data_IF_820874039498
#
_entry.id   IF_820874039498
#
_cell.length_a   1.000
_cell.length_b   1.000
_cell.length_c   1.000
_cell.angle_alpha   90.00
_cell.angle_beta   90.00
_cell.angle_gamma   90.00
#
_symmetry.space_group_name_H-M   'P 1'
#
loop_
_entity.id
_entity.type
_entity.pdbx_description
1 polymer ?
#
# COMPACT_ATOMS: atom_id res chain seq x y z
N UNK A 1 15.08 -1.92 0.39
CA UNK A 1 14.23 -1.53 0.97
C UNK A 1 13.05 -2.78 1.57
N UNK A 2 12.69 -2.30 2.96
CA UNK A 2 10.96 -2.98 2.67
C UNK A 2 9.78 -2.05 3.40
N UNK A 3 8.63 -2.74 3.00
CA UNK A 3 7.69 -1.33 3.21
C UNK A 3 6.26 -2.33 3.72
N UNK A 4 5.97 -1.95 4.77
CA UNK A 4 4.75 -2.51 5.31
C UNK A 4 3.76 -1.80 5.05
N UNK A 5 2.29 -2.06 4.50
CA UNK A 5 1.35 -1.74 3.59
C UNK A 5 0.35 -1.51 4.21
N UNK A 6 -0.40 -0.31 4.91
CA UNK A 6 -1.54 -0.05 5.31
C UNK A 6 -2.62 -0.62 4.47
N UNK A 7 -4.08 -1.26 5.27
CA UNK A 7 -5.17 -1.21 4.40
C UNK A 7 -5.64 -0.26 3.36
N UNK A 8 -5.13 1.26 3.76
CA UNK A 8 -5.39 2.07 2.83
C UNK A 8 -4.88 2.09 1.09
N UNK A 9 -3.71 1.47 1.33
CA UNK A 9 -2.71 0.80 0.25
C UNK A 9 -3.17 -0.19 -0.32
N UNK A 10 -3.52 -1.15 0.18
CA UNK A 10 -3.81 -2.53 -0.61
C UNK A 10 -5.59 -2.42 -0.73
N UNK A 11 -6.39 -1.39 -0.14
CA UNK A 11 -8.01 -1.68 -0.98
C UNK A 11 -7.89 -0.71 -2.07
N UNK A 12 -7.52 0.35 -2.92
CA UNK A 12 -7.55 0.67 -3.84
C UNK A 12 -6.95 0.47 -4.66
N UNK A 13 -7.20 -0.52 -5.83
CA UNK A 13 -6.85 -1.00 -6.51
C UNK A 13 -5.78 -0.61 -7.34
N UNK A 14 -5.13 0.47 -8.09
CA UNK A 14 -4.75 0.88 -9.11
C UNK A 14 -3.83 1.96 -8.37
N UNK A 15 -4.13 2.51 -6.97
CA UNK A 15 -3.04 2.42 -6.10
C UNK A 15 -1.87 1.36 -5.55
N UNK A 16 -2.38 0.05 -5.18
CA UNK A 16 -1.72 -0.94 -5.06
C UNK A 16 -1.10 -1.78 -6.09
N UNK A 17 -1.78 -0.88 -7.43
CA UNK A 17 -1.27 -1.87 -8.80
C UNK A 17 -0.24 -1.27 -9.18
N UNK A 18 0.07 0.19 -8.96
CA UNK A 18 1.20 1.38 -8.93
C UNK A 18 2.59 0.75 -8.18
N UNK A 19 2.04 1.03 -7.39
CA UNK A 19 3.35 0.37 -5.38
C UNK A 19 3.62 -1.40 -5.64
N UNK A 20 3.07 -2.21 -6.42
CA UNK A 20 3.66 -3.35 -7.04
C UNK A 20 4.10 -3.40 -8.18
N UNK A 21 3.70 -2.45 -9.26
CA UNK A 21 4.31 -2.83 -10.53
C UNK A 21 5.89 -2.19 -10.05
N UNK A 22 6.21 -1.05 -9.30
CA UNK A 22 7.03 -0.71 -9.31
C UNK A 22 8.06 -1.48 -7.93
N UNK A 23 7.53 -2.36 -7.40
CA UNK A 23 8.13 -3.39 -6.33
C UNK A 23 8.44 -4.75 -7.75
N UNK A 24 7.94 -5.14 -7.96
CA UNK A 24 8.42 -5.59 -9.39
C UNK A 24 9.68 -5.47 -10.18
N UNK A 25 10.01 -3.95 -9.94
CA UNK A 25 11.51 -3.76 -10.36
C UNK A 25 12.51 -3.49 -9.57
N UNK A 26 12.29 -4.39 -8.14
CA UNK A 26 13.41 -4.57 -7.43
C UNK A 26 13.92 -3.12 -6.59
N UNK A 27 12.53 -1.95 -6.98
CA UNK A 27 12.68 -0.60 -5.92
C UNK A 27 12.72 -1.28 -4.38
N UNK A 28 11.70 -2.16 -4.03
CA UNK A 28 11.53 -2.46 -2.85
C UNK A 28 10.83 -3.89 -2.50
N UNK A 29 10.73 -4.40 -1.33
CA UNK A 29 9.85 -5.65 -0.92
C UNK A 29 8.63 -4.87 -0.36
N UNK A 30 7.66 -5.74 -0.91
CA UNK A 30 6.16 -4.74 -0.07
C UNK A 30 5.66 -6.09 0.94
N UNK A 31 4.90 -5.92 2.09
CA UNK A 31 4.59 -6.74 3.03
C UNK A 31 3.12 -6.33 3.70
N UNK A 32 2.36 -7.18 4.03
CA UNK A 32 0.95 -7.02 4.35
C UNK A 32 0.72 -7.98 5.45
N UNK A 33 -0.19 -8.05 6.49
CA UNK A 33 -0.51 -9.34 7.39
C UNK A 33 -1.67 -9.32 6.90
N UNK A 34 -2.04 -10.94 7.75
CA UNK A 34 -3.52 -11.55 7.77
C UNK A 34 -4.83 -10.12 8.52
N UNK A 35 -3.97 -9.47 9.54
CA UNK A 35 -4.83 -8.36 9.66
C UNK A 35 -5.44 -7.07 8.44
N UNK A 36 -4.48 -7.02 8.13
CA UNK A 36 -4.77 -5.90 6.72
C UNK A 36 -5.31 -6.33 5.37
N UNK A 37 -5.00 -7.84 5.11
CA UNK A 37 -6.46 -8.50 4.02
C UNK A 37 -7.76 -8.73 4.99
N UNK A 38 -7.66 -9.23 6.60
CA UNK A 38 -9.33 -8.76 7.13
C UNK A 38 -9.81 -7.84 6.76
N UNK A 39 -9.14 -6.45 7.09
CA UNK A 39 -9.97 -5.28 7.49
C UNK A 39 -10.14 -4.98 5.60
N UNK A 40 -9.21 -5.25 4.86
CA UNK A 40 -9.63 -5.39 3.20
C UNK A 40 -11.20 -6.01 2.89
N UNK A 41 -11.01 -7.07 3.67
CA UNK A 41 -12.46 -7.83 2.93
C UNK A 41 -13.73 -7.41 3.69
N UNK A 42 -13.08 -6.98 5.01
CA UNK A 42 -14.38 -5.98 5.75
C UNK A 42 -14.90 -4.62 5.07
N UNK A 43 -13.71 -3.74 4.56
CA UNK A 43 -14.28 -2.68 3.96
C UNK A 43 -15.13 -2.75 2.57
N UNK A 44 -14.20 -3.61 2.06
CA UNK A 44 -15.34 -4.07 0.43
C UNK A 44 -16.68 -4.92 1.06
N UNK A 45 -17.07 -5.93 1.90
CA UNK A 45 -17.97 -6.43 2.25
C UNK A 45 -19.07 -5.40 2.12
N UNK A 46 -18.59 -4.69 3.08
CA UNK A 46 -19.10 -3.29 3.56
C UNK A 46 -20.01 -2.58 2.02
N UNK A 47 -19.21 -2.29 0.81
CA UNK A 47 -19.39 -1.76 -0.15
C UNK A 47 -19.50 -2.47 -1.56
N UNK A 48 -19.55 -3.51 -1.55
CA UNK A 48 -19.91 -4.89 -2.56
C UNK A 48 -20.03 -5.82 -2.27
N UNK A 49 -21.49 -6.14 -1.53
CA UNK A 49 -22.07 -7.48 -1.01
C UNK A 49 -21.98 -8.31 -1.37
N UNK A 50 -22.12 -8.64 -3.15
CA UNK A 50 -22.36 -9.62 -4.08
C UNK A 50 -21.35 -10.02 -4.58
N UNK A 51 -19.96 -9.27 -4.46
CA UNK A 51 -18.98 -9.44 -4.78
C UNK A 51 -16.99 -9.85 -4.39
N UNK A 52 -17.89 -10.39 -2.99
CA UNK A 52 -16.68 -10.96 -2.63
C UNK A 52 -15.85 -12.32 -2.72
N UNK A 53 -16.86 -12.94 -4.07
CA UNK A 53 -16.12 -14.19 -4.34
C UNK A 53 -14.50 -13.62 -5.02
N UNK A 54 -15.09 -12.62 -6.13
CA UNK A 54 -13.62 -11.39 -7.00
C UNK A 54 -12.61 -11.38 -5.85
N UNK A 55 -13.10 -10.33 -5.04
CA UNK A 55 -12.15 -10.37 -3.79
C UNK A 55 -11.20 -11.57 -3.38
N UNK A 56 -12.04 -12.45 -3.38
CA UNK A 56 -10.96 -13.73 -2.37
C UNK A 56 -10.11 -13.95 -3.58
N UNK A 57 -10.36 -14.17 -4.96
CA UNK A 57 -9.68 -14.35 -6.12
C UNK A 57 -8.66 -13.81 -6.30
N UNK A 58 -8.79 -11.96 -6.11
CA UNK A 58 -7.80 -11.16 -5.97
C UNK A 58 -6.96 -10.91 -5.05
N UNK A 59 -7.08 -11.77 -3.60
CA UNK A 59 -6.55 -11.87 -2.70
C UNK A 59 -5.46 -12.99 -3.21
N UNK A 60 -6.04 -14.31 -3.28
CA UNK A 60 -5.14 -15.66 -3.50
C UNK A 60 -3.66 -14.77 -4.76
N UNK A 61 -4.32 -14.45 -5.57
CA UNK A 61 -3.45 -13.84 -6.91
C UNK A 61 -2.48 -12.88 -6.57
N UNK A 62 -2.63 -12.28 -5.83
CA UNK A 62 -1.55 -11.02 -5.02
C UNK A 62 -1.11 -12.16 -3.81
N UNK A 63 -1.20 -12.92 -2.81
CA UNK A 63 -0.58 -13.89 -2.72
C UNK A 63 0.61 -15.29 -3.38
N UNK A 64 -0.36 -15.54 -3.86
CA UNK A 64 0.46 -16.27 -5.28
C UNK A 64 1.86 -15.58 -5.88
N UNK A 65 1.62 -13.96 -6.42
CA UNK A 65 2.57 -13.65 -6.85
C UNK A 65 3.87 -12.95 -5.92
N UNK A 66 3.08 -12.43 -4.42
CA UNK A 66 4.18 -12.32 -3.77
C UNK A 66 4.38 -13.06 -2.37
N UNK A 67 4.70 -14.30 -2.33
CA UNK A 67 4.52 -15.63 -0.96
C UNK A 67 5.37 -15.24 -0.17
N UNK A 68 6.73 -13.99 -0.25
CA UNK A 68 7.09 -13.94 0.86
C UNK A 68 6.64 -12.64 1.86
N UNK A 69 5.55 -12.09 0.92
CA UNK A 69 5.15 -10.72 1.31
C UNK A 69 3.76 -10.35 3.04
N UNK A 70 3.41 -11.85 2.66
CA UNK A 70 2.08 -11.81 3.66
C UNK A 70 2.77 -12.75 4.80
N UNK A 71 2.74 -11.91 5.90
CA UNK A 71 3.49 -12.21 7.15
C UNK A 71 2.41 -12.57 8.21
N UNK A 72 2.87 -13.34 8.95
CA UNK A 72 1.65 -13.18 10.74
C UNK A 72 2.42 -12.18 11.47
N UNK A 73 1.55 -11.34 12.34
CA UNK A 73 2.16 -10.79 13.53
C UNK A 73 2.58 -11.58 14.51
N UNK A 74 3.37 -10.78 15.17
CA UNK A 74 3.97 -11.16 16.57
C UNK A 74 2.99 -10.73 17.81
N UNK A 75 1.76 -11.53 18.11
CA UNK A 75 1.16 -10.78 19.19
C UNK A 75 1.90 -10.09 20.59
N UNK A 76 3.43 -10.58 20.61
CA UNK A 76 3.42 -9.72 21.74
C UNK A 76 4.22 -8.49 21.42
N UNK A 77 4.37 -8.02 20.72
CA UNK A 77 4.62 -6.72 20.06
C UNK A 77 3.12 -5.60 20.44
N UNK A 78 2.01 -6.19 20.06
CA UNK A 78 1.04 -5.51 20.41
C UNK A 78 0.67 -4.64 21.76
N UNK A 79 0.84 -5.51 23.16
CA UNK A 79 1.09 -4.52 24.35
C UNK A 79 1.71 -3.48 24.32
N UNK A 80 2.81 -3.76 23.90
CA UNK A 80 4.34 -2.87 23.98
C UNK A 80 4.26 -1.41 23.37
N UNK A 81 3.22 -1.46 22.22
CA UNK A 81 3.01 -0.39 21.46
C UNK A 81 2.17 0.95 21.93
N UNK A 82 2.63 1.93 21.74
CA UNK A 82 1.57 3.19 22.32
C UNK A 82 1.66 4.24 20.93
N UNK A 83 -0.05 4.30 20.30
CA UNK A 83 -0.13 4.99 19.54
C UNK A 83 -1.90 5.51 19.81
N UNK A 84 -2.05 6.80 19.05
CA UNK A 84 -3.00 7.26 19.64
C UNK A 84 -4.27 6.88 19.49
N UNK A 85 -4.35 5.74 17.88
CA UNK A 85 -5.47 4.81 17.59
C UNK A 85 -4.53 3.18 18.31
N UNK A 86 -5.56 2.77 19.33
CA UNK A 86 -5.40 1.55 19.97
C UNK A 86 -5.34 0.42 18.33
N UNK A 87 -6.43 1.01 17.92
CA UNK A 87 -7.34 -0.16 16.39
C UNK A 87 -5.47 0.03 15.35
N UNK A 88 -4.92 0.82 15.41
CA UNK A 88 -3.84 0.96 14.24
C UNK A 88 -2.55 0.05 14.69
N UNK A 89 -2.54 -0.72 16.15
CA UNK A 89 -1.00 -1.43 16.84
C UNK A 89 -0.94 -2.41 15.85
N UNK A 90 -2.04 -3.06 15.25
CA UNK A 90 -1.48 -4.04 14.53
C UNK A 90 -1.03 -3.70 13.16
N UNK A 91 -1.07 -2.85 12.74
CA UNK A 91 -0.38 -2.23 11.43
C UNK A 91 1.14 -1.98 12.05
N UNK A 92 1.31 -1.18 13.16
CA UNK A 92 2.73 -0.77 13.01
C UNK A 92 3.60 -2.39 13.77
N UNK A 93 2.70 -2.88 14.53
CA UNK A 93 3.12 -4.66 14.86
C UNK A 93 3.78 -5.59 13.94
N UNK A 94 2.99 -5.36 12.61
CA UNK A 94 3.29 -6.04 11.12
C UNK A 94 4.39 -5.26 10.95
N UNK A 95 4.46 -4.14 10.82
CA UNK A 95 5.75 -3.36 10.14
C UNK A 95 7.10 -3.99 11.06
N UNK A 96 6.87 -3.78 12.28
CA UNK A 96 8.27 -3.90 12.99
C UNK A 96 8.33 -5.98 12.89
N UNK A 97 7.41 -6.60 12.40
CA UNK A 97 7.50 -8.15 12.22
C UNK A 97 8.27 -8.76 11.34
N UNK A 98 8.01 -7.58 9.99
CA UNK A 98 8.81 -7.77 9.09
C UNK A 98 9.71 -6.97 8.76
N UNK A 99 10.57 -6.35 9.93
CA UNK A 99 11.87 -5.24 9.72
C UNK A 99 11.54 -4.06 9.01
N UNK A 100 10.30 -3.43 8.66
CA UNK A 100 10.08 -2.39 7.29
C UNK A 100 10.70 -1.71 7.89
N UNK A 101 11.56 -0.68 6.55
CA UNK A 101 11.91 0.57 6.78
C UNK A 101 10.89 1.94 6.78
N UNK A 102 10.08 1.14 5.92
CA UNK A 102 8.68 2.69 5.63
C UNK A 102 7.57 1.50 5.77
N UNK A 103 6.68 2.10 7.03
CA UNK A 103 5.33 2.17 6.88
C UNK A 103 4.64 3.05 5.44
N UNK A 104 3.96 2.43 5.00
CA UNK A 104 3.21 3.26 3.53
C UNK A 104 1.60 3.34 4.36
N UNK A 105 1.09 4.24 4.47
CA UNK A 105 0.02 4.73 4.90
C UNK A 105 -0.35 6.22 4.72
N UNK A 106 -1.63 6.47 3.91
CA UNK A 106 -2.73 7.51 3.94
C UNK A 106 -2.69 8.64 5.12
N UNK A 107 -2.99 7.43 6.58
CA UNK A 107 -3.93 7.95 7.82
C UNK A 107 -1.93 8.59 8.63
N UNK A 108 -1.11 9.27 8.34
CA UNK A 108 -0.22 9.85 8.98
C UNK A 108 -0.17 10.27 10.42
N UNK A 109 -1.91 10.87 10.65
CA UNK A 109 -1.74 11.22 11.96
C UNK A 109 -1.72 10.52 13.13
N UNK A 110 -2.21 9.09 13.14
CA UNK A 110 -2.18 8.29 13.86
C UNK A 110 -0.96 7.29 14.25
N UNK A 111 0.29 8.03 13.13
CA UNK A 111 1.89 6.83 13.40
C UNK A 111 2.78 8.51 13.38
N UNK A 112 2.87 8.88 14.67
CA UNK A 112 3.68 9.85 15.06
C UNK A 112 5.22 9.24 14.64
N UNK A 113 5.70 10.02 13.99
CA UNK A 113 7.13 10.00 13.27
C UNK A 113 8.04 10.36 14.27
N UNK A 114 7.87 10.81 15.52
CA UNK A 114 8.96 10.72 16.66
C UNK A 114 8.41 9.19 17.37
N UNK A 115 7.50 8.81 17.13
CA UNK A 115 7.36 7.08 18.05
C UNK A 115 8.03 5.68 16.86
N UNK A 116 7.50 6.27 15.83
CA UNK A 116 8.08 5.06 14.59
C UNK A 116 9.83 5.30 14.21
N UNK A 117 10.15 6.37 14.41
CA UNK A 117 11.60 6.49 14.35
C UNK A 117 12.59 6.05 14.83
N UNK A 118 12.27 5.42 16.28
CA UNK A 118 12.56 5.22 17.56
C UNK A 118 13.13 3.62 17.27
N UNK A 119 12.13 3.20 16.57
CA UNK A 119 11.48 1.90 16.25
C UNK A 119 12.62 1.65 14.76
N UNK A 120 12.95 2.65 13.86
CA UNK A 120 14.15 3.06 12.41
C UNK A 120 12.82 2.73 11.35
N UNK A 121 11.11 2.90 11.75
CA UNK A 121 10.35 3.08 10.64
C UNK A 121 10.15 4.07 10.54
N UNK A 122 10.13 4.70 9.66
CA UNK A 122 9.75 6.02 8.68
C UNK A 122 8.10 5.88 7.73
N UNK A 123 6.80 6.58 8.75
CA UNK A 123 5.73 6.53 8.39
C UNK A 123 5.78 7.92 6.75
N UNK A 124 4.93 7.27 5.80
CA UNK A 124 5.35 7.67 4.59
C UNK A 124 3.78 7.71 3.71
N UNK A 125 3.31 8.79 3.33
CA UNK A 125 2.24 8.98 2.43
C UNK A 125 3.11 8.42 0.96
N UNK A 126 1.49 7.58 0.41
CA UNK A 126 1.71 7.44 -1.07
C UNK A 126 2.56 8.46 -2.00
N UNK A 127 2.14 9.52 -1.94
CA UNK A 127 2.55 10.83 -2.98
C UNK A 127 3.98 10.87 -2.19
N UNK A 128 4.25 10.85 -1.06
CA UNK A 128 5.56 10.92 -0.77
C UNK A 128 6.47 10.29 -0.97
N UNK A 129 6.15 8.82 -0.73
CA UNK A 129 7.16 7.74 -1.35
C UNK A 129 7.36 8.17 -3.01
N UNK A 130 6.43 7.74 -3.44
CA UNK A 130 6.23 7.88 -4.94
C UNK A 130 7.30 9.04 -5.46
N UNK A 131 7.13 10.36 -4.76
CA UNK A 131 8.07 11.22 -5.32
C UNK A 131 9.44 11.16 -5.24
N UNK A 132 9.68 10.80 -3.97
CA UNK A 132 11.16 10.09 -3.65
C UNK A 132 11.47 8.92 -4.60
N UNK A 133 10.93 8.22 -5.10
CA UNK A 133 10.54 7.19 -6.01
C UNK A 133 11.26 7.76 -7.46
N UNK A 134 10.65 8.82 -7.73
CA UNK A 134 10.59 9.37 -9.11
C UNK A 134 12.02 10.18 -9.04
N UNK A 135 12.18 10.81 -8.05
CA UNK A 135 13.66 11.76 -8.15
C UNK A 135 14.56 10.73 -8.18
N UNK A 136 14.48 9.22 -7.72
CA UNK A 136 15.87 8.32 -8.16
C UNK A 136 15.73 7.53 -9.53
N UNK A 137 14.66 7.23 -10.45
CA UNK A 137 14.28 6.71 -11.72
C UNK A 137 13.30 7.53 -11.77
N UNK A 138 13.00 9.08 -12.85
CA UNK A 138 11.68 9.44 -13.09
C UNK A 138 10.98 8.66 -14.34
N UNK A 139 11.73 7.70 -15.40
CA UNK A 139 11.24 7.21 -16.75
C UNK A 139 10.93 6.34 -16.17
N UNK A 140 11.35 4.81 -15.00
CA UNK A 140 11.22 3.42 -14.69
C UNK A 140 9.71 3.91 -14.15
N UNK A 141 9.63 5.21 -13.05
CA UNK A 141 8.57 4.83 -12.50
C UNK A 141 7.49 5.59 -13.29
N UNK A 142 7.64 6.59 -14.07
CA UNK A 142 6.31 7.17 -15.06
C UNK A 142 6.08 6.20 -16.22
N UNK A 143 7.20 5.32 -16.40
CA UNK A 143 6.89 3.93 -17.25
C UNK A 143 5.93 2.65 -16.55
N UNK A 144 6.00 2.29 -15.18
CA UNK A 144 5.57 1.50 -14.16
C UNK A 144 3.81 2.29 -13.68
N UNK A 145 3.65 3.60 -13.72
CA UNK A 145 2.31 3.95 -13.74
C UNK A 145 1.64 4.07 -14.90
N UNK A 146 2.21 4.25 -16.33
CA UNK A 146 1.25 3.80 -17.40
C UNK A 146 1.12 2.73 -17.84
N UNK A 147 1.96 1.73 -17.58
CA UNK A 147 1.85 0.63 -17.81
C UNK A 147 0.40 0.09 -16.44
N UNK A 148 0.45 0.29 -15.04
CA UNK A 148 -0.59 0.13 -14.90
C UNK A 148 -2.00 0.77 -14.98
N UNK A 149 -1.84 1.23 -15.35
CA UNK A 149 -3.46 2.11 -16.17
C UNK A 149 -3.59 1.49 -17.33
N UNK A 150 -3.06 1.63 -18.30
CA UNK A 150 -3.17 0.51 -19.47
C UNK A 150 -3.39 -0.81 -19.43
N UNK A 151 -3.14 -2.06 -18.37
CA UNK A 151 -3.31 -2.77 -17.45
C UNK A 151 -4.54 -2.74 -17.56
N UNK A 152 -4.96 -1.82 -16.27
CA UNK A 152 -6.63 -1.43 -15.92
C UNK A 152 -7.42 -1.26 -16.62
N UNK A 153 -6.70 -0.48 -17.63
CA UNK A 153 -8.03 -0.53 -18.92
C UNK A 153 -7.78 -1.50 -19.66
N UNK A 154 -7.53 -1.76 -20.01
CA UNK A 154 -8.15 -3.27 -20.45
C UNK A 154 -8.64 -4.41 -19.88
N UNK A 155 -8.59 -4.13 -18.68
CA UNK A 155 -9.21 -5.15 -17.53
C UNK A 155 -10.89 -4.91 -17.27
N UNK A 156 -10.60 -3.75 -17.48
CA UNK A 156 -12.42 -3.13 -16.93
C UNK A 156 -13.14 -2.38 -18.49
N UNK A 157 -12.14 -2.95 -19.30
CA UNK A 157 -12.99 -1.93 -21.11
C UNK A 157 -13.31 -0.35 -21.20
N UNK A 158 -12.16 0.14 -20.16
CA UNK A 158 -12.29 1.70 -19.89
C UNK A 158 -11.16 2.62 -19.67
N UNK A 159 -11.26 3.41 -20.26
CA UNK A 159 -10.13 4.35 -20.01
C UNK A 159 -10.69 5.67 -18.72
N UNK A 160 -9.63 5.12 -17.63
CA UNK A 160 -9.10 5.77 -16.35
C UNK A 160 -8.49 7.20 -16.85
N UNK A 161 -9.14 7.96 -16.14
CA UNK A 161 -8.55 9.40 -16.20
C UNK A 161 -7.51 9.21 -15.55
N UNK A 162 -6.28 9.68 -15.77
CA UNK A 162 -5.19 9.66 -14.64
C UNK A 162 -5.19 10.74 -13.39
N UNK A 163 -5.06 11.89 -13.91
CA UNK A 163 -5.27 13.04 -13.72
C UNK A 163 -6.67 13.15 -11.72
N UNK A 164 -8.13 12.78 -12.59
CA UNK A 164 -8.99 11.73 -11.40
C UNK A 164 -8.64 10.56 -10.64
N UNK A 165 -8.05 10.22 -10.98
CA UNK A 165 -7.39 8.89 -10.09
C UNK A 165 -5.99 9.06 -9.24
N UNK A 166 -5.22 10.33 -9.31
CA UNK A 166 -4.31 10.71 -9.11
C UNK A 166 -4.91 11.75 -7.84
N UNK A 167 -6.06 12.66 -8.16
CA UNK A 167 -6.60 13.62 -7.25
C UNK A 167 -7.37 12.70 -6.43
N UNK A 168 -7.98 11.42 -6.89
CA UNK A 168 -9.07 10.49 -5.55
C UNK A 168 -7.74 9.96 -4.55
N UNK A 169 -6.71 9.73 -4.69
CA UNK A 169 -5.81 9.29 -3.84
C UNK A 169 -4.74 10.55 -3.29
N UNK A 170 -4.85 11.89 -3.24
CA UNK A 170 -4.21 12.64 -2.90
C UNK A 170 -2.70 13.09 -3.31
N UNK A 171 -2.61 12.58 -5.27
CA UNK A 171 -1.06 12.31 -5.61
C UNK A 171 -1.22 13.89 -6.47
N UNK A 172 -1.39 15.06 -5.74
CA UNK A 172 -1.51 15.83 -6.81
C UNK A 172 -0.06 16.70 -7.69
N UNK A 173 1.00 16.43 -6.36
CA UNK A 173 2.44 16.92 -7.16
C UNK A 173 2.82 16.08 -7.92
N UNK A 174 2.77 14.45 -7.47
CA UNK A 174 3.06 13.26 -8.91
C UNK A 174 1.90 13.51 -10.16
N UNK A 175 0.92 14.21 -10.17
CA UNK A 175 0.48 14.41 -11.17
C UNK A 175 1.22 15.08 -11.83
N UNK A 176 1.52 16.37 -11.77
CA UNK A 176 2.29 17.65 -12.58
C UNK A 176 3.94 17.01 -13.05
N UNK A 177 4.14 15.99 -12.81
CA UNK A 177 5.00 15.61 -13.06
C UNK A 177 5.45 14.16 -14.07
N UNK A 178 4.20 13.66 -14.00
CA UNK A 178 3.57 12.76 -15.02
C UNK A 178 2.73 13.24 -16.14
N UNK A 179 2.31 13.95 -16.03
CA UNK A 179 1.42 14.53 -16.91
C UNK A 179 1.94 16.29 -17.48
#
# INVERSE_FOLDING_TARGET
MRIFFDTCILYPRILRNIFLDIASQNFFFPFWSDHIINEWKYVYERKHKDKISELNIEILLLNARWPNSHISINKDHLDKIFLPDINDRHVLSGAISCNANILLTENLKDFPVGTLNRLGISPRSPESLLLQLYSENPELIKRSILNTFDKENKIFGQNFDIKNVFKSYNLKRLTNLIL
#
